data_IF_088538303259
#
_entry.id   IF_088538303259
#
_cell.length_a   1.000
_cell.length_b   1.000
_cell.length_c   1.000
_cell.angle_alpha   90.00
_cell.angle_beta   90.00
_cell.angle_gamma   90.00
#
_symmetry.space_group_name_H-M   'P 1'
#
loop_
_entity.id
_entity.type
_entity.pdbx_description
1 polymer ?
#
# COMPACT_ATOMS: atom_id res chain seq x y z
N UNK A 1 -32.20 26.14 6.20
CA UNK A 1 -30.92 25.80 5.18
C UNK A 1 -29.84 26.62 5.66
N UNK A 2 -28.77 25.77 5.97
CA UNK A 2 -27.40 25.75 6.41
C UNK A 2 -26.33 25.54 5.22
N UNK A 3 -25.62 26.55 4.80
CA UNK A 3 -25.19 26.39 3.94
C UNK A 3 -23.71 25.80 4.14
N UNK A 4 -23.82 24.96 3.41
CA UNK A 4 -22.29 24.03 3.58
C UNK A 4 -21.31 25.07 3.13
N UNK A 5 -20.70 25.81 3.75
CA UNK A 5 -19.12 26.19 3.55
C UNK A 5 -18.16 25.27 3.45
N UNK A 6 -18.15 25.36 2.03
CA UNK A 6 -16.88 24.50 1.31
C UNK A 6 -15.51 25.45 1.92
N UNK A 7 -15.12 24.35 2.86
CA UNK A 7 -13.79 24.99 3.83
C UNK A 7 -12.90 24.60 2.54
N UNK A 8 -12.44 25.82 1.53
CA UNK A 8 -11.37 25.90 1.00
C UNK A 8 -10.23 25.52 1.93
N UNK A 9 -9.72 24.13 1.63
CA UNK A 9 -8.70 23.61 2.15
C UNK A 9 -7.09 24.59 1.79
N UNK A 10 -7.12 25.93 2.36
CA UNK A 10 -5.79 26.40 2.53
C UNK A 10 -4.88 25.61 1.97
N UNK A 11 -3.51 25.58 1.16
CA UNK A 11 -2.84 25.13 0.94
C UNK A 11 -1.33 25.56 2.58
N UNK A 12 -1.36 25.05 3.41
CA UNK A 12 -0.16 25.31 4.05
C UNK A 12 1.52 24.14 3.76
N UNK A 13 2.39 24.96 4.33
CA UNK A 13 3.38 24.67 3.96
C UNK A 13 4.57 24.34 5.01
N UNK A 14 5.13 23.23 5.25
CA UNK A 14 5.83 22.92 6.17
C UNK A 14 7.56 22.82 5.85
N UNK A 15 8.49 23.21 6.57
CA UNK A 15 9.54 22.82 6.34
C UNK A 15 10.11 20.70 6.40
N UNK A 16 10.69 20.45 6.08
CA UNK A 16 10.87 18.98 5.92
C UNK A 16 11.67 19.09 6.87
N UNK A 17 12.06 17.79 8.42
CA UNK A 17 13.02 17.83 8.95
C UNK A 17 13.67 17.42 8.36
N UNK A 18 15.15 17.64 8.89
CA UNK A 18 16.29 17.74 8.13
C UNK A 18 16.71 18.14 6.90
N UNK A 19 15.91 18.96 6.42
CA UNK A 19 16.19 19.94 5.12
C UNK A 19 15.39 21.24 5.26
N UNK A 20 15.30 21.95 6.90
CA UNK A 20 14.95 22.94 7.30
C UNK A 20 15.38 24.21 6.09
N UNK A 21 14.52 25.44 5.22
CA UNK A 21 15.43 26.41 4.94
C UNK A 21 15.62 25.91 3.26
N UNK A 22 15.44 24.67 3.07
CA UNK A 22 15.69 23.91 1.62
C UNK A 22 14.42 23.29 0.84
N UNK A 23 13.92 22.21 1.98
CA UNK A 23 12.55 22.15 1.30
C UNK A 23 11.38 21.97 1.96
N UNK A 24 10.33 22.19 1.34
CA UNK A 24 9.00 21.94 2.25
C UNK A 24 7.93 20.98 1.22
N UNK A 25 6.93 20.65 2.83
CA UNK A 25 5.90 19.82 1.66
C UNK A 25 4.43 20.56 2.44
N UNK A 26 3.61 20.40 1.56
CA UNK A 26 2.23 21.02 1.73
C UNK A 26 1.51 19.90 2.74
N UNK A 27 0.12 20.34 2.67
CA UNK A 27 -0.92 19.30 3.58
C UNK A 27 -1.69 19.23 2.26
N UNK A 28 -1.36 19.97 1.06
CA UNK A 28 -2.39 19.40 -0.10
C UNK A 28 -1.14 18.21 -1.02
N UNK A 29 -0.17 17.38 -0.28
CA UNK A 29 0.76 16.32 -1.00
C UNK A 29 1.54 17.24 -2.19
N UNK A 30 2.09 18.38 -2.42
CA UNK A 30 2.83 18.95 -3.07
C UNK A 30 4.20 19.02 -2.70
N UNK A 31 5.42 19.45 -3.02
CA UNK A 31 6.93 19.10 -2.37
C UNK A 31 7.35 20.70 -3.03
N UNK A 32 8.17 21.59 -2.46
CA UNK A 32 8.93 22.84 -3.04
C UNK A 32 10.23 22.78 -2.28
N UNK A 33 10.96 23.59 -3.15
CA UNK A 33 12.42 23.31 -3.43
C UNK A 33 12.46 24.98 -2.49
N UNK A 34 13.10 25.76 -1.44
CA UNK A 34 13.14 27.49 -1.09
C UNK A 34 14.42 27.53 -1.83
N UNK A 35 14.52 29.16 -2.07
CA UNK A 35 15.49 30.14 -2.26
C UNK A 35 16.61 30.02 -1.06
N UNK A 36 17.64 29.35 -2.07
CA UNK A 36 18.80 28.99 -1.42
C UNK A 36 20.08 29.55 -1.94
N UNK A 37 21.24 29.81 -0.92
CA UNK A 37 22.74 29.82 -1.01
C UNK A 37 23.17 28.57 -1.34
N UNK A 38 24.14 28.47 -1.99
CA UNK A 38 24.75 27.14 -1.98
C UNK A 38 26.24 26.99 -2.24
N UNK A 39 27.39 26.76 -1.56
CA UNK A 39 28.61 26.59 -1.91
C UNK A 39 28.66 25.45 -2.91
N UNK A 40 29.08 25.48 -3.79
CA UNK A 40 29.78 24.56 -4.84
C UNK A 40 31.20 24.19 -4.46
N UNK A 41 31.09 22.80 -5.14
CA UNK A 41 32.24 21.89 -4.22
C UNK A 41 33.82 23.04 -4.47
N UNK A 42 33.94 23.93 -5.30
CA UNK A 42 34.79 24.77 -5.73
C UNK A 42 34.81 26.34 -5.33
N UNK A 43 33.83 26.40 -4.25
CA UNK A 43 33.77 27.63 -3.15
C UNK A 43 32.79 28.12 -3.89
N UNK A 44 32.26 28.63 -4.47
CA UNK A 44 31.90 29.78 -5.31
C UNK A 44 29.97 29.60 -4.93
N UNK A 45 29.82 30.42 -4.18
CA UNK A 45 28.28 31.20 -3.93
C UNK A 45 27.23 30.30 -5.25
N UNK A 46 26.22 29.58 -5.07
CA UNK A 46 25.23 29.62 -6.35
C UNK A 46 24.00 30.03 -5.59
N UNK A 47 22.99 30.95 -6.05
CA UNK A 47 22.01 31.09 -5.74
C UNK A 47 20.89 29.76 -6.61
N UNK A 48 20.26 29.33 -5.92
CA UNK A 48 19.05 28.63 -6.29
C UNK A 48 17.93 29.01 -6.14
N UNK A 49 16.79 29.04 -7.09
CA UNK A 49 15.57 29.76 -6.75
C UNK A 49 14.59 28.31 -6.53
N UNK A 50 13.50 28.75 -5.57
CA UNK A 50 12.71 27.88 -5.14
C UNK A 50 11.63 26.82 -6.20
N UNK A 51 11.15 26.72 -6.51
CA UNK A 51 10.50 25.60 -7.50
C UNK A 51 9.64 24.36 -6.98
N UNK A 52 8.40 24.35 -7.55
CA UNK A 52 7.95 23.14 -7.22
C UNK A 52 8.42 21.47 -7.71
N UNK A 53 8.66 20.88 -6.85
CA UNK A 53 9.18 19.87 -7.06
C UNK A 53 8.26 18.64 -7.91
N UNK A 54 9.01 17.72 -8.71
CA UNK A 54 7.79 16.43 -9.16
C UNK A 54 8.46 15.29 -8.40
N UNK A 55 6.97 14.44 -8.05
CA UNK A 55 7.42 13.68 -7.43
C UNK A 55 7.08 12.50 -8.36
N UNK A 56 7.75 11.17 -8.38
CA UNK A 56 7.58 9.79 -9.64
C UNK A 56 7.02 8.95 -8.83
N UNK A 57 6.97 7.61 -9.28
CA UNK A 57 6.01 5.92 -9.16
C UNK A 57 6.98 5.63 -8.95
N UNK A 58 7.54 5.03 -7.98
CA UNK A 58 8.12 3.57 -7.48
C UNK A 58 7.45 2.19 -8.37
N UNK A 59 8.18 1.16 -7.90
CA UNK A 59 7.61 0.03 -8.32
C UNK A 59 6.87 -0.32 -7.51
N UNK A 60 6.64 -0.15 -6.48
CA UNK A 60 5.91 -0.77 -5.48
C UNK A 60 4.59 0.75 -5.72
N UNK A 61 4.50 1.19 -6.33
CA UNK A 61 3.29 1.91 -7.01
C UNK A 61 2.90 3.18 -6.09
N UNK A 62 3.93 3.74 -4.81
CA UNK A 62 4.03 4.65 -4.32
C UNK A 62 4.73 6.05 -4.92
N UNK A 63 4.08 7.25 -4.80
CA UNK A 63 4.78 8.34 -4.88
C UNK A 63 6.03 8.53 -4.08
N UNK A 64 7.32 8.86 -5.02
CA UNK A 64 8.67 9.08 -4.22
C UNK A 64 8.91 10.69 -4.60
N UNK A 65 9.54 10.61 -3.57
CA UNK A 65 10.69 12.94 -3.67
C UNK A 65 11.80 12.33 -3.52
N UNK A 66 12.50 12.68 -4.31
CA UNK A 66 14.32 12.88 -4.16
C UNK A 66 13.80 14.36 -3.22
N UNK A 67 15.16 14.48 -2.57
CA UNK A 67 15.78 15.72 -1.53
C UNK A 67 17.27 15.64 -1.72
N UNK A 68 17.71 16.43 -1.56
CA UNK A 68 19.74 16.28 -1.62
C UNK A 68 19.81 17.37 -0.50
N UNK A 69 20.87 16.56 0.26
CA UNK A 69 21.72 17.49 1.04
C UNK A 69 23.34 17.70 1.24
N UNK A 70 23.70 17.99 2.01
CA UNK A 70 25.55 17.90 1.52
C UNK A 70 25.91 16.48 2.19
N UNK A 71 25.69 15.37 2.17
CA UNK A 71 25.45 13.82 2.17
C UNK A 71 25.50 13.03 0.88
N UNK A 72 24.67 13.59 -0.05
CA UNK A 72 23.95 13.68 -1.28
C UNK A 72 22.23 13.58 -1.45
N UNK A 73 22.15 12.54 -2.47
CA UNK A 73 20.49 12.55 -2.83
C UNK A 73 19.99 11.58 -2.14
N UNK A 74 18.62 11.36 -1.63
CA UNK A 74 17.79 10.31 -1.09
C UNK A 74 16.78 10.38 -1.41
N UNK A 75 15.75 9.52 -1.46
CA UNK A 75 14.39 9.12 -1.93
C UNK A 75 13.78 8.39 -0.85
N UNK A 76 12.50 9.66 -0.80
CA UNK A 76 12.05 9.08 0.32
C UNK A 76 10.05 8.84 -0.57
N UNK A 77 9.22 8.45 0.40
CA UNK A 77 7.97 8.32 0.17
C UNK A 77 7.41 9.76 0.37
N UNK A 78 6.33 10.31 -0.46
CA UNK A 78 6.04 11.43 -0.30
C UNK A 78 4.64 11.61 0.65
N UNK A 79 3.91 10.26 0.84
CA UNK A 79 3.51 10.21 2.19
C UNK A 79 3.58 9.78 3.58
N UNK A 80 4.67 9.46 3.35
CA UNK A 80 4.98 9.52 4.76
C UNK A 80 5.73 10.62 5.22
N UNK A 81 6.27 11.81 4.50
CA UNK A 81 6.55 12.87 4.61
C UNK A 81 5.64 13.82 5.69
N UNK A 82 4.45 13.37 4.14
CA UNK A 82 3.44 14.34 4.51
C UNK A 82 2.49 13.89 5.90
N UNK A 83 2.23 12.75 6.15
CA UNK A 83 2.09 12.30 7.68
C UNK A 83 2.57 13.07 8.51
N UNK A 84 4.28 12.67 8.47
CA UNK A 84 4.78 12.97 9.94
C UNK A 84 4.07 14.70 10.12
N UNK A 85 4.41 15.62 9.27
CA UNK A 85 4.31 17.07 9.15
C UNK A 85 2.87 17.15 9.80
N UNK A 86 1.65 16.79 8.95
CA UNK A 86 0.53 17.01 8.88
C UNK A 86 -0.50 16.24 9.64
N UNK A 87 -0.10 15.01 9.74
CA UNK A 87 -0.91 13.94 10.69
C UNK A 87 -0.49 13.52 12.10
N UNK A 88 -2.00 13.63 13.36
CA UNK A 88 -1.28 13.37 14.44
C UNK A 88 -1.02 11.82 14.74
N UNK A 89 0.04 11.57 15.27
CA UNK A 89 0.22 10.42 15.56
C UNK A 89 0.77 10.13 16.81
N UNK A 90 -0.24 10.30 17.76
CA UNK A 90 0.05 10.10 19.48
C UNK A 90 0.22 8.64 19.94
N UNK A 91 -0.20 7.62 19.02
CA UNK A 91 0.61 6.48 19.63
C UNK A 91 1.78 5.91 18.87
N UNK A 92 2.94 6.75 18.11
CA UNK A 92 3.67 6.50 17.62
C UNK A 92 3.52 5.28 16.26
N UNK A 93 2.51 4.92 15.69
CA UNK A 93 2.35 3.79 14.92
C UNK A 93 3.24 4.06 12.86
N UNK A 94 3.53 2.98 12.67
CA UNK A 94 4.35 2.81 11.95
C UNK A 94 4.23 2.93 10.77
N UNK A 95 2.53 2.50 10.19
CA UNK A 95 2.19 2.61 8.91
C UNK A 95 1.20 3.64 8.47
N UNK A 96 1.54 4.09 7.46
CA UNK A 96 0.89 5.19 7.38
C UNK A 96 -0.24 4.63 5.75
N UNK A 97 -1.46 4.84 6.14
CA UNK A 97 -2.83 4.13 5.08
C UNK A 97 -3.39 5.07 4.59
N UNK A 98 -3.44 5.27 3.16
CA UNK A 98 -4.13 6.10 2.64
C UNK A 98 -6.05 5.80 2.28
N UNK A 99 -6.89 6.68 3.61
CA UNK A 99 -8.06 6.28 3.00
C UNK A 99 -9.01 6.17 1.70
N UNK A 100 -8.60 6.69 0.78
CA UNK A 100 -9.57 6.58 -0.39
C UNK A 100 -8.68 5.29 -1.23
N UNK A 101 -8.04 4.12 -0.88
CA UNK A 101 -6.95 3.14 -1.30
C UNK A 101 -6.06 3.88 -2.66
N UNK A 102 -5.97 5.14 -3.20
CA UNK A 102 -4.97 5.93 -3.91
C UNK A 102 -4.03 5.97 -3.48
N UNK A 103 -2.47 5.39 -3.18
CA UNK A 103 -1.51 5.76 -2.82
C UNK A 103 -0.79 6.85 -3.86
N UNK A 104 -1.85 7.90 -4.85
CA UNK A 104 -1.54 8.48 -5.49
C UNK A 104 -1.71 10.15 -4.84
N UNK A 105 -2.67 9.92 -3.69
CA UNK A 105 -3.69 11.13 -3.27
C UNK A 105 -3.01 10.82 -2.02
N UNK A 106 -1.97 12.05 -1.91
CA UNK A 106 -0.85 11.93 -0.48
C UNK A 106 -1.58 13.51 0.24
N UNK A 107 -2.33 13.76 0.28
CA UNK A 107 -3.16 15.31 0.66
C UNK A 107 -3.16 14.26 1.93
N UNK A 108 -3.14 15.48 2.96
CA UNK A 108 -2.82 15.12 4.54
C UNK A 108 -4.30 14.15 5.13
N UNK A 109 -5.17 15.22 4.59
CA UNK A 109 -6.80 14.27 5.11
C UNK A 109 -7.07 13.29 4.82
N UNK A 110 -6.68 12.82 3.44
CA UNK A 110 -6.64 11.10 3.10
C UNK A 110 -5.76 10.70 3.59
N UNK A 111 -4.59 10.81 4.32
CA UNK A 111 -3.40 10.02 5.23
C UNK A 111 -4.38 9.62 6.96
N UNK A 112 -3.88 8.37 7.02
CA UNK A 112 -3.61 8.37 8.62
C UNK A 112 -3.05 7.36 9.32
N UNK A 113 -2.26 7.69 10.14
CA UNK A 113 -1.27 6.83 11.04
C UNK A 113 -2.13 4.86 11.25
N UNK A 114 -1.69 3.82 10.93
CA UNK A 114 -2.84 2.86 11.70
C UNK A 114 -1.75 1.07 11.92
N UNK A 115 -1.99 0.52 13.00
CA UNK A 115 -1.28 -0.33 12.65
C UNK A 115 -1.41 -1.45 11.72
N UNK A 116 -0.18 -2.29 11.83
CA UNK A 116 -0.19 -3.41 10.50
C UNK A 116 -1.49 -4.58 10.28
N UNK A 117 -1.73 -4.91 11.27
CA UNK A 117 -2.98 -5.26 11.23
C UNK A 117 -4.80 -4.75 10.90
N UNK A 118 -4.56 -3.19 11.07
CA UNK A 118 -5.66 -2.89 10.67
C UNK A 118 -5.24 -2.48 8.81
N UNK A 119 -4.05 -2.07 8.52
CA UNK A 119 -3.58 -1.91 7.28
C UNK A 119 -3.91 -3.50 6.12
N UNK A 120 -3.82 -4.32 6.96
CA UNK A 120 -3.77 -5.56 5.97
C UNK A 120 -5.47 -5.58 5.95
N UNK A 121 -6.49 -5.20 6.63
CA UNK A 121 -7.71 -5.29 7.14
C UNK A 121 -8.75 -4.27 6.06
N UNK A 122 -7.53 -3.25 5.68
CA UNK A 122 -8.60 -1.57 5.19
C UNK A 122 -8.97 -2.44 3.68
N UNK A 123 -10.05 -1.50 3.73
CA UNK A 123 -10.65 -1.59 2.10
C UNK A 123 -11.03 -2.77 1.15
N UNK A 124 -10.50 -2.87 0.14
CA UNK A 124 -10.50 -4.04 -1.01
C UNK A 124 -9.61 -4.66 -0.67
N UNK A 125 -8.20 -4.85 0.28
CA UNK A 125 -7.11 -5.46 0.81
C UNK A 125 -7.96 -6.99 0.92
N UNK A 126 -8.68 -7.12 2.07
CA UNK A 126 -9.46 -8.56 1.88
C UNK A 126 -9.90 -8.86 0.88
N UNK A 127 -10.91 -8.32 -0.11
CA UNK A 127 -11.44 -8.64 -1.09
C UNK A 127 -10.75 -9.44 -1.96
N UNK A 128 -9.65 -8.30 -2.57
CA UNK A 128 -8.57 -8.96 -3.32
C UNK A 128 -7.75 -10.09 -3.38
N UNK A 129 -7.63 -10.36 -1.69
CA UNK A 129 -6.88 -11.30 -1.12
C UNK A 129 -7.46 -12.63 -1.24
N UNK A 130 -8.96 -12.20 -1.32
CA UNK A 130 -9.75 -13.24 -1.27
C UNK A 130 -10.21 -13.78 -2.70
N UNK A 131 -10.19 -12.71 -3.18
CA UNK A 131 -10.21 -13.00 -5.02
C UNK A 131 -9.29 -13.70 -5.64
N UNK A 132 -7.58 -13.40 -5.08
CA UNK A 132 -6.49 -13.85 -5.15
C UNK A 132 -6.11 -15.08 -4.80
N UNK A 133 -6.77 -16.11 -3.57
CA UNK A 133 -6.66 -16.56 -3.19
C UNK A 133 -7.69 -17.71 -3.60
N UNK A 134 -8.89 -17.31 -4.11
CA UNK A 134 -9.85 -17.52 -4.27
C UNK A 134 -10.46 -18.43 -5.13
N UNK A 135 -9.56 -19.96 -5.18
CA UNK A 135 -9.64 -21.38 -5.51
C UNK A 135 -10.55 -21.84 -4.67
N UNK A 136 -11.74 -22.36 -4.61
CA UNK A 136 -12.34 -23.28 -4.10
C UNK A 136 -12.39 -24.78 -4.36
N UNK A 137 -12.55 -25.33 -3.65
CA UNK A 137 -12.15 -27.03 -4.04
C UNK A 137 -13.33 -28.03 -3.47
N UNK A 138 -14.20 -28.19 -4.77
CA UNK A 138 -14.83 -29.25 -4.68
C UNK A 138 -14.68 -30.70 -4.32
N UNK A 139 -15.87 -31.35 -4.26
CA UNK A 139 -14.92 -33.36 -3.41
C UNK A 139 -16.10 -33.40 -4.07
N UNK A 140 -15.73 -34.63 -4.57
CA UNK A 140 -16.66 -35.45 -5.58
C UNK A 140 -16.36 -36.73 -4.90
N UNK A 141 -17.50 -38.22 -5.09
CA UNK A 141 -17.28 -39.00 -5.24
C UNK A 141 -16.42 -39.60 -6.23
N UNK A 142 -16.00 -41.02 -6.85
CA UNK A 142 -15.62 -41.12 -7.86
C UNK A 142 -16.30 -41.48 -9.03
N UNK A 143 -17.65 -41.80 -8.96
CA UNK A 143 -18.64 -41.80 -9.69
C UNK A 143 -19.09 -40.38 -10.12
N UNK A 144 -18.41 -39.38 -9.35
CA UNK A 144 -19.00 -37.99 -9.85
C UNK A 144 -20.23 -36.91 -8.93
N UNK A 145 -20.71 -38.21 -8.01
CA UNK A 145 -21.84 -37.41 -7.09
C UNK A 145 -21.20 -36.35 -6.35
N UNK A 146 -21.63 -35.46 -6.07
CA UNK A 146 -20.85 -33.84 -5.15
C UNK A 146 -21.14 -34.41 -3.53
N UNK A 147 -20.32 -33.93 -3.02
CA UNK A 147 -20.30 -34.17 -1.48
C UNK A 147 -20.11 -32.72 -0.72
N UNK A 148 -19.47 -31.95 -1.49
CA UNK A 148 -19.32 -30.33 -0.86
C UNK A 148 -18.29 -29.95 -1.02
N UNK A 149 -18.00 -28.37 -0.60
CA UNK A 149 -17.19 -27.48 -0.95
C UNK A 149 -16.32 -26.81 0.31
N UNK A 150 -15.11 -26.74 -0.50
CA UNK A 150 -14.34 -26.12 0.85
C UNK A 150 -13.82 -24.66 0.09
N UNK A 151 -13.28 -23.96 1.19
CA UNK A 151 -12.70 -22.75 0.95
C UNK A 151 -11.60 -22.05 0.64
N UNK A 152 -10.53 -23.90 0.35
CA UNK A 152 -9.29 -23.62 -0.26
C UNK A 152 -8.41 -25.24 0.08
N UNK A 153 -7.94 -25.27 -0.67
CA UNK A 153 -7.42 -26.71 -0.64
C UNK A 153 -6.37 -27.07 0.53
N UNK A 154 -5.84 -25.78 1.54
CA UNK A 154 -5.59 -26.26 2.77
C UNK A 154 -7.00 -26.08 3.97
N UNK A 155 -7.85 -25.87 3.64
CA UNK A 155 -9.23 -26.04 4.49
C UNK A 155 -9.72 -27.70 4.12
N UNK A 156 -9.43 -28.36 2.93
CA UNK A 156 -10.05 -29.33 2.31
C UNK A 156 -9.05 -30.38 3.01
N UNK A 157 -7.43 -30.21 3.02
CA UNK A 157 -6.35 -30.89 3.55
C UNK A 157 -7.03 -31.03 5.36
N UNK A 158 -7.01 -30.41 6.03
CA UNK A 158 -7.25 -29.70 7.49
C UNK A 158 -8.49 -30.79 7.82
N UNK A 159 -9.69 -30.42 7.46
CA UNK A 159 -10.74 -31.14 7.59
C UNK A 159 -10.99 -32.65 7.46
N UNK A 160 -10.75 -32.83 5.76
CA UNK A 160 -10.53 -34.49 5.90
C UNK A 160 -9.08 -35.02 6.51
N UNK A 161 -8.26 -34.51 7.02
CA UNK A 161 -6.77 -34.94 7.55
C UNK A 161 -6.57 -36.20 6.90
N UNK A 162 -6.11 -35.16 5.65
CA UNK A 162 -5.09 -35.76 4.24
C UNK A 162 -4.20 -34.80 3.85
N UNK A 163 -3.15 -35.02 3.36
CA UNK A 163 -1.93 -34.15 2.82
C UNK A 163 -2.93 -33.43 1.54
N UNK A 164 -2.45 -32.07 1.68
CA UNK A 164 -2.84 -30.84 0.56
C UNK A 164 -2.01 -30.99 -0.47
N UNK A 165 -1.04 -32.02 -0.65
CA UNK A 165 -0.45 -32.59 -2.06
C UNK A 165 -1.36 -33.30 -2.91
N UNK A 166 -1.64 -34.38 -1.94
CA UNK A 166 -2.92 -35.42 -3.40
C UNK A 166 -4.12 -34.53 -3.40
N UNK A 167 -4.44 -33.92 -3.19
CA UNK A 167 -5.51 -32.70 -3.31
C UNK A 167 -5.61 -32.08 -4.54
N UNK A 168 -4.02 -31.05 -4.21
CA UNK A 168 -3.40 -30.12 -5.46
C UNK A 168 -3.02 -31.59 -7.18
N UNK A 169 -2.60 -32.26 -6.70
CA UNK A 169 -2.29 -33.57 -7.75
C UNK A 169 -3.71 -33.67 -8.24
N UNK A 170 -4.98 -33.90 -7.97
CA UNK A 170 -5.73 -34.59 -8.36
C UNK A 170 -6.20 -33.19 -9.06
N UNK A 171 -6.25 -31.96 -8.07
CA UNK A 171 -7.01 -30.77 -8.27
C UNK A 171 -6.47 -30.18 -10.09
N UNK A 172 -5.03 -30.61 -10.35
CA UNK A 172 -4.70 -30.17 -11.33
C UNK A 172 -4.13 -31.19 -12.48
N UNK A 173 -5.25 -32.63 -12.05
CA UNK A 173 -4.90 -33.30 -13.31
C UNK A 173 -3.78 -34.24 -13.39
N UNK A 174 -3.19 -34.56 -12.22
CA UNK A 174 -1.55 -35.16 -11.93
C UNK A 174 -2.43 -36.91 -11.45
N UNK A 175 -3.61 -37.23 -10.66
CA UNK A 175 -4.31 -38.23 -10.75
C UNK A 175 -5.44 -38.11 -10.99
N UNK A 176 -5.76 -39.32 -11.01
CA UNK A 176 -7.57 -39.30 -11.63
C UNK A 176 -8.61 -39.06 -10.07
N UNK A 177 -8.01 -39.50 -9.30
CA UNK A 177 -8.65 -39.37 -8.12
C UNK A 177 -7.74 -39.51 -6.41
N UNK A 178 -8.12 -39.33 -5.55
CA UNK A 178 -7.03 -39.10 -4.15
C UNK A 178 -8.01 -39.17 -3.24
N UNK A 179 -7.40 -40.52 -2.56
CA UNK A 179 -8.45 -41.61 -0.65
C UNK A 179 -9.35 -41.02 -1.28
N UNK A 180 -9.90 -41.89 -2.74
CA UNK A 180 -11.22 -42.01 -3.18
C UNK A 180 -12.22 -41.31 -2.86
N UNK A 181 -11.83 -40.25 -3.38
CA UNK A 181 -12.36 -38.86 -4.23
C UNK A 181 -12.15 -38.30 -5.01
N UNK A 182 -12.95 -37.32 -5.60
CA UNK A 182 -12.25 -36.22 -6.70
C UNK A 182 -12.11 -35.38 -6.58
N UNK A 183 -11.08 -34.18 -6.30
CA UNK A 183 -11.46 -32.68 -6.46
C UNK A 183 -10.70 -31.73 -7.53
N UNK A 184 -12.01 -30.63 -7.40
CA UNK A 184 -12.16 -29.58 -8.85
C UNK A 184 -11.99 -28.76 -8.09
N UNK A 185 -10.74 -28.00 -8.86
CA UNK A 185 -11.13 -26.39 -8.31
C UNK A 185 -11.48 -25.42 -8.82
N UNK A 186 -12.51 -24.96 -8.47
CA UNK A 186 -13.36 -23.93 -9.01
C UNK A 186 -13.08 -22.44 -8.58
N UNK A 187 -13.19 -21.69 -9.38
CA UNK A 187 -12.96 -19.94 -9.42
C UNK A 187 -14.64 -19.81 -9.05
N UNK A 188 -15.01 -19.05 -7.82
CA UNK A 188 -16.58 -18.32 -8.27
C UNK A 188 -16.08 -17.02 -7.73
#
# INVERSE_FOLDING_TARGET
MTSSIERIDMETWKDIPGYEGFYQASNLGRFRSLDCERTTKNGFQKVHRGHILHTYIANDDYLMINLTDNKGRKAFKAHRIIASLFVPNPLNLQIVNHKNENKHDNRADNLEWCTNRYNLRYGSTQKKRIEKIGWRVRQFTIDGKYIQTFVSMRAASRILGIPMSGIYDNCYGKKKSYKGYIFVKVKE
#
